data_IF_746757828862
#
_entry.id   IF_746757828862
#
_cell.length_a   1.000
_cell.length_b   1.000
_cell.length_c   1.000
_cell.angle_alpha   90.00
_cell.angle_beta   90.00
_cell.angle_gamma   90.00
#
_symmetry.space_group_name_H-M   'P 1'
#
loop_
_entity.id
_entity.type
_entity.pdbx_description
1 polymer ?
#
# COMPACT_ATOMS: atom_id res chain seq x y z
N UNK A 1 2.23 1.85 -22.42
CA UNK A 1 1.28 2.08 -20.78
C UNK A 1 1.91 3.32 -20.20
N UNK A 2 1.75 3.88 -19.79
CA UNK A 2 1.86 5.13 -18.40
C UNK A 2 2.28 4.68 -17.08
N UNK A 3 3.71 5.27 -17.00
CA UNK A 3 4.43 4.73 -15.91
C UNK A 3 3.84 5.93 -14.77
N UNK A 4 3.30 5.40 -13.64
CA UNK A 4 2.97 5.77 -12.30
C UNK A 4 4.47 6.24 -11.06
N UNK A 5 4.99 5.10 -11.42
CA UNK A 5 6.17 4.95 -10.54
C UNK A 5 7.34 4.24 -11.44
N UNK A 6 8.65 5.04 -11.01
CA UNK A 6 9.55 4.32 -11.76
C UNK A 6 10.88 4.74 -10.67
N UNK A 7 11.49 3.16 -10.13
CA UNK A 7 12.84 3.27 -9.73
C UNK A 7 13.68 2.97 -10.64
N UNK A 8 14.75 3.61 -10.68
CA UNK A 8 16.04 3.53 -10.86
C UNK A 8 17.74 3.67 -10.46
N UNK A 9 18.15 2.88 -10.34
CA UNK A 9 19.49 2.37 -10.36
C UNK A 9 19.77 2.56 -8.74
N UNK A 10 18.42 2.24 -7.97
CA UNK A 10 18.52 2.39 -6.60
C UNK A 10 19.21 1.46 -5.25
N UNK A 11 20.06 2.00 -4.69
CA UNK A 11 21.18 1.43 -3.89
C UNK A 11 20.97 2.10 -2.59
N UNK A 12 20.91 0.93 -1.56
CA UNK A 12 20.41 1.22 -0.25
C UNK A 12 21.54 0.06 0.61
N UNK A 13 22.06 1.21 1.52
CA UNK A 13 22.58 0.23 2.52
C UNK A 13 22.92 0.38 4.51
N UNK A 14 22.93 0.25 5.29
CA UNK A 14 23.10 -0.23 6.27
C UNK A 14 24.57 0.09 6.95
N UNK A 15 25.45 0.72 7.03
CA UNK A 15 27.15 0.49 6.97
C UNK A 15 27.34 -0.53 6.07
N UNK A 16 28.04 -1.65 6.23
CA UNK A 16 28.70 -2.59 5.52
C UNK A 16 27.87 -3.76 5.18
N UNK A 17 26.15 -2.90 5.59
CA UNK A 17 25.19 -4.09 4.89
C UNK A 17 24.58 -3.44 3.41
N UNK A 18 25.03 -4.18 2.99
CA UNK A 18 23.95 -3.83 0.97
C UNK A 18 22.92 -4.23 1.56
N UNK A 19 21.95 -4.13 1.49
CA UNK A 19 20.20 -4.23 1.37
C UNK A 19 20.01 -4.88 -0.30
N UNK A 20 20.60 -3.46 -1.28
CA UNK A 20 20.10 -4.22 -2.31
C UNK A 20 20.86 -2.72 -3.52
N UNK A 21 21.51 -3.45 -4.51
CA UNK A 21 22.53 -2.34 -5.41
C UNK A 21 21.79 -2.42 -6.89
N UNK A 22 21.88 -1.02 -7.29
CA UNK A 22 21.31 -0.69 -8.33
C UNK A 22 20.08 -1.49 -8.78
N UNK A 23 18.90 -1.79 -8.45
CA UNK A 23 18.05 -2.06 -8.56
C UNK A 23 16.61 -0.75 -9.50
N UNK A 24 16.16 -1.82 -10.39
CA UNK A 24 15.42 -1.11 -11.33
C UNK A 24 14.40 -1.27 -11.69
N UNK A 25 12.89 -0.97 -11.73
CA UNK A 25 11.79 -1.08 -11.73
C UNK A 25 10.62 0.36 -11.80
N UNK A 26 9.72 -0.79 -12.24
CA UNK A 26 8.35 0.16 -12.34
C UNK A 26 6.74 -0.19 -12.35
N UNK A 27 5.70 0.68 -11.77
CA UNK A 27 4.64 0.55 -11.88
C UNK A 27 3.63 1.23 -12.93
N UNK A 28 3.25 0.57 -13.76
CA UNK A 28 2.25 1.00 -14.97
C UNK A 28 0.98 1.61 -14.32
N UNK A 29 0.60 2.49 -14.71
CA UNK A 29 -0.72 2.16 -14.97
C UNK A 29 -1.79 1.21 -15.02
N UNK A 30 -2.55 0.33 -14.10
CA UNK A 30 -3.52 -0.78 -13.91
C UNK A 30 -2.31 -1.76 -13.66
N UNK A 31 -1.39 -1.89 -13.17
CA UNK A 31 -0.46 -2.37 -12.93
C UNK A 31 -0.45 -3.30 -11.52
N UNK A 32 -0.67 -4.53 -10.71
CA UNK A 32 -0.73 -5.16 -9.23
C UNK A 32 0.43 -5.72 -9.04
N UNK A 33 1.42 -5.36 -8.39
CA UNK A 33 2.73 -6.05 -8.54
C UNK A 33 2.35 -6.06 -7.28
N UNK A 34 3.13 -7.70 -6.42
CA UNK A 34 3.65 -8.30 -5.30
C UNK A 34 5.05 -8.52 -5.25
N UNK A 35 5.81 -7.87 -4.24
CA UNK A 35 7.22 -7.76 -4.03
C UNK A 35 7.43 -8.50 -2.58
N UNK A 36 8.67 -9.66 -2.79
CA UNK A 36 8.63 -10.85 -2.44
C UNK A 36 9.90 -10.36 -1.98
N UNK A 37 10.31 -11.21 -0.87
CA UNK A 37 11.73 -11.39 -0.55
C UNK A 37 11.99 -11.88 0.71
N UNK A 38 13.32 -12.43 1.31
CA UNK A 38 13.26 -13.42 2.24
C UNK A 38 13.37 -12.04 3.16
N UNK A 39 13.27 -12.56 4.67
CA UNK A 39 12.80 -11.70 5.75
C UNK A 39 14.82 -10.72 6.14
N UNK A 40 14.40 -9.12 6.03
CA UNK A 40 15.73 -8.87 6.50
C UNK A 40 16.47 -8.53 5.31
N UNK A 41 15.63 -8.37 4.25
CA UNK A 41 16.39 -8.38 2.71
C UNK A 41 16.31 -6.65 1.97
N UNK A 42 14.98 -6.01 3.05
CA UNK A 42 15.13 -4.50 2.75
C UNK A 42 13.34 -4.05 2.28
N UNK A 43 12.61 -5.21 2.04
CA UNK A 43 11.08 -4.96 1.62
C UNK A 43 10.96 -3.65 2.77
N UNK A 44 10.84 -3.63 3.80
CA UNK A 44 10.00 -2.54 4.15
C UNK A 44 10.75 -1.12 4.17
N UNK A 45 11.89 -1.13 4.20
CA UNK A 45 12.94 -0.36 3.95
C UNK A 45 12.70 0.22 2.52
N UNK A 46 12.79 -0.66 1.32
CA UNK A 46 12.23 -0.17 -0.10
C UNK A 46 11.11 0.73 -0.18
N UNK A 47 10.25 0.41 0.41
CA UNK A 47 8.61 1.01 0.97
C UNK A 47 8.68 2.19 1.35
N UNK A 48 9.57 2.63 2.12
CA UNK A 48 10.08 3.20 3.33
C UNK A 48 10.79 4.90 2.38
N UNK A 49 11.44 4.59 1.51
CA UNK A 49 12.21 4.84 0.57
C UNK A 49 11.17 5.07 -0.45
N UNK A 50 10.54 4.54 -1.25
CA UNK A 50 8.86 5.01 -2.22
C UNK A 50 8.23 6.08 -1.57
N UNK A 51 7.67 6.03 -0.48
CA UNK A 51 7.28 6.67 0.45
C UNK A 51 8.31 8.36 0.92
N UNK A 52 8.91 8.00 0.64
CA UNK A 52 9.59 9.54 1.06
C UNK A 52 10.04 9.71 2.20
N UNK A 53 10.04 8.10 3.22
CA UNK A 53 10.13 8.12 4.41
C UNK A 53 11.55 7.96 5.21
N UNK A 54 12.32 7.20 3.88
CA UNK A 54 13.71 6.78 4.45
C UNK A 54 14.65 7.35 3.12
N UNK A 55 15.74 7.68 3.07
CA UNK A 55 16.80 7.94 2.53
C UNK A 55 17.46 7.15 2.16
N UNK A 56 18.26 6.99 0.67
CA UNK A 56 18.80 5.87 0.21
C UNK A 56 20.44 6.58 -0.48
N UNK A 57 21.36 5.66 -1.16
CA UNK A 57 22.91 5.72 -0.91
C UNK A 57 22.59 6.32 -2.54
N UNK A 58 21.48 5.75 -3.59
CA UNK A 58 22.11 6.12 -5.23
C UNK A 58 21.13 5.92 -5.78
N UNK A 59 20.51 6.69 -6.85
CA UNK A 59 19.32 5.96 -7.82
C UNK A 59 18.68 7.34 -7.60
N UNK A 60 17.36 6.65 -8.24
CA UNK A 60 16.48 7.68 -8.46
C UNK A 60 14.89 6.94 -8.12
N UNK A 61 13.77 7.76 -7.82
CA UNK A 61 12.12 7.80 -7.44
C UNK A 61 11.79 8.47 -7.99
N UNK A 62 11.11 8.63 -8.95
CA UNK A 62 10.12 9.00 -9.31
C UNK A 62 9.20 9.45 -9.24
N UNK A 63 7.48 9.56 -9.73
CA UNK A 63 6.33 9.49 -9.27
C UNK A 63 5.97 10.47 -10.90
N UNK A 64 5.01 9.77 -10.88
CA UNK A 64 4.02 10.60 -12.60
C UNK A 64 3.51 11.64 -11.71
N UNK A 65 3.95 13.02 -12.10
CA UNK A 65 3.14 14.33 -11.73
C UNK A 65 1.65 14.63 -11.68
N UNK A 66 1.34 14.61 -10.16
CA UNK A 66 0.25 15.24 -9.93
C UNK A 66 -0.88 13.94 -9.10
N UNK A 67 0.26 12.26 -9.52
CA UNK A 67 -0.37 11.26 -9.30
C UNK A 67 -0.97 11.11 -7.43
N UNK A 68 -2.11 10.80 -7.53
CA UNK A 68 -3.07 10.21 -6.17
C UNK A 68 -2.78 9.34 -5.69
N UNK A 69 -1.08 8.82 -4.84
CA UNK A 69 -0.64 7.60 -4.28
C UNK A 69 -1.17 7.57 -2.64
N UNK A 70 -1.74 6.25 -2.55
CA UNK A 70 -2.01 6.02 -0.85
C UNK A 70 -0.94 4.98 -0.65
N UNK A 71 -0.66 4.99 0.89
CA UNK A 71 0.22 4.34 1.10
C UNK A 71 0.04 3.83 2.60
N UNK A 72 -0.05 2.56 2.87
CA UNK A 72 -0.21 2.04 4.30
C UNK A 72 0.99 1.40 5.01
N UNK A 73 1.62 2.09 6.16
CA UNK A 73 2.56 1.82 6.78
C UNK A 73 2.21 0.38 7.33
N UNK A 74 3.50 -0.16 7.78
CA UNK A 74 3.16 -1.04 8.50
C UNK A 74 2.97 -0.75 9.84
N UNK A 75 3.32 0.70 10.72
CA UNK A 75 3.27 0.86 12.11
C UNK A 75 2.59 2.56 11.36
N UNK A 76 1.06 2.58 11.24
CA UNK A 76 0.45 4.11 10.97
C UNK A 76 0.37 4.63 12.64
N UNK A 77 0.29 6.19 12.12
CA UNK A 77 0.23 6.95 13.39
C UNK A 77 -0.88 8.20 13.16
N UNK A 78 -1.64 8.14 13.80
CA UNK A 78 -2.54 9.35 13.85
C UNK A 78 -2.88 9.99 15.61
N UNK A 79 -3.15 11.57 15.57
CA UNK A 79 -3.51 11.95 16.68
C UNK A 79 -3.91 11.26 17.61
N UNK A 80 -4.23 10.84 19.10
CA UNK A 80 -5.25 10.40 19.75
C UNK A 80 -6.49 10.89 20.34
N UNK A 81 -6.31 12.02 19.85
CA UNK A 81 -7.76 12.80 19.86
C UNK A 81 -8.68 13.05 19.04
N UNK A 82 -8.09 12.47 17.69
CA UNK A 82 -9.27 12.51 16.61
C UNK A 82 -10.04 11.17 16.98
N UNK A 83 -11.10 11.58 16.33
CA UNK A 83 -12.09 9.80 15.81
C UNK A 83 -11.90 9.14 15.00
N UNK A 84 -12.30 8.11 15.07
CA UNK A 84 -12.59 7.54 13.67
C UNK A 84 -12.40 8.20 12.45
N UNK A 85 -13.46 8.78 12.28
CA UNK A 85 -13.73 9.11 11.24
C UNK A 85 -13.17 10.92 10.62
N UNK A 86 -12.55 10.93 11.70
CA UNK A 86 -11.50 11.78 11.53
C UNK A 86 -10.51 11.61 11.13
N UNK A 87 -9.66 10.35 11.51
CA UNK A 87 -8.94 10.05 11.40
C UNK A 87 -8.64 9.57 9.61
N UNK A 88 -9.93 9.02 9.30
CA UNK A 88 -10.32 8.61 7.86
C UNK A 88 -10.30 9.73 6.74
N UNK A 89 -10.31 11.46 7.49
CA UNK A 89 -10.27 12.16 6.94
C UNK A 89 -9.38 13.04 6.75
N UNK A 90 -8.56 12.65 7.87
CA UNK A 90 -6.98 13.15 8.05
C UNK A 90 -5.87 13.05 7.08
N UNK A 91 -6.59 13.94 5.69
CA UNK A 91 -5.84 14.02 4.28
C UNK A 91 -6.12 15.52 4.02
N UNK A 92 -5.21 15.61 3.09
CA UNK A 92 -4.78 16.98 2.14
C UNK A 92 -5.68 17.32 1.12
N UNK A 93 -6.33 16.12 1.10
CA UNK A 93 -7.87 16.71 0.10
C UNK A 93 -8.84 17.30 0.71
N UNK A 94 -9.39 18.38 -0.32
CA UNK A 94 -10.29 19.27 -0.40
C UNK A 94 -11.89 18.75 0.05
N UNK A 95 -12.27 17.53 -0.28
CA UNK A 95 -13.44 16.99 -0.04
C UNK A 95 -13.38 16.76 1.45
N UNK A 96 -12.20 15.86 2.19
CA UNK A 96 -12.53 15.82 3.77
C UNK A 96 -12.23 16.36 3.89
N UNK A 97 -11.28 17.69 4.05
CA UNK A 97 -11.58 18.79 5.45
C UNK A 97 -12.69 19.22 4.99
N UNK A 98 -13.92 19.38 4.28
CA UNK A 98 -15.21 19.80 4.01
C UNK A 98 -15.71 18.73 4.96
N UNK A 99 -15.21 17.91 4.81
CA UNK A 99 -16.48 16.91 5.73
C UNK A 99 -16.40 16.72 7.16
N UNK A 100 -14.87 16.73 7.44
CA UNK A 100 -14.37 17.38 8.60
C UNK A 100 -15.24 18.34 9.42
N UNK A 101 -15.56 19.84 8.31
CA UNK A 101 -15.63 20.91 8.68
C UNK A 101 -17.39 20.87 9.30
N UNK A 102 -17.91 19.96 8.12
CA UNK A 102 -19.57 19.77 8.64
C UNK A 102 -19.37 18.65 9.73
N UNK A 103 -18.77 17.74 10.04
CA UNK A 103 -18.89 16.87 11.43
C UNK A 103 -18.85 17.37 12.37
N UNK A 104 -17.54 18.70 12.32
CA UNK A 104 -17.27 19.68 13.57
C UNK A 104 -18.03 20.44 14.24
N UNK A 105 -18.83 21.22 12.53
CA UNK A 105 -19.64 21.82 13.02
C UNK A 105 -20.97 21.10 13.70
N UNK A 106 -21.21 20.08 12.52
CA UNK A 106 -22.54 19.35 13.84
C UNK A 106 -22.64 18.61 15.33
N UNK A 107 -21.01 18.49 15.55
CA UNK A 107 -20.91 18.48 17.08
C UNK A 107 -20.79 19.47 17.37
N UNK A 108 -20.45 20.63 17.53
CA UNK A 108 -20.54 21.86 18.19
C UNK A 108 -22.28 22.63 18.32
N UNK A 109 -23.00 22.37 17.49
CA UNK A 109 -23.98 23.01 17.56
C UNK A 109 -23.93 24.15 16.91
N UNK A 110 -22.59 24.84 16.06
CA UNK A 110 -22.49 25.52 15.58
C UNK A 110 -22.96 25.98 13.95
N UNK A 111 -24.04 26.70 14.15
CA UNK A 111 -25.08 26.62 12.37
C UNK A 111 -24.99 27.39 11.76
N UNK A 112 -23.64 28.33 12.28
CA UNK A 112 -22.91 29.84 11.83
C UNK A 112 -22.73 30.15 10.47
N UNK A 113 -22.34 29.00 10.12
CA UNK A 113 -21.60 28.37 8.53
C UNK A 113 -22.14 27.71 7.96
N UNK A 114 -23.24 26.78 8.39
CA UNK A 114 -23.91 25.23 8.00
C UNK A 114 -24.22 25.21 6.68
N UNK A 115 -25.12 26.38 6.12
CA UNK A 115 -25.45 26.68 4.80
C UNK A 115 -24.56 26.76 3.40
N UNK A 116 -23.24 27.42 4.00
CA UNK A 116 -22.23 27.61 2.77
C UNK A 116 -21.70 26.41 2.80
N UNK A 117 -20.81 25.63 4.14
CA UNK A 117 -20.89 23.86 4.13
C UNK A 117 -21.88 23.02 3.19
N UNK A 118 -22.78 23.43 3.89
CA UNK A 118 -23.84 22.43 3.04
C UNK A 118 -23.58 22.46 1.32
N UNK A 119 -23.26 23.93 1.01
CA UNK A 119 -23.45 24.01 -0.65
C UNK A 119 -22.52 23.50 -0.83
N UNK A 120 -21.11 23.32 -0.37
CA UNK A 120 -20.21 23.16 -0.71
C UNK A 120 -20.26 21.32 -0.57
N UNK A 121 -20.59 20.73 0.30
CA UNK A 121 -20.78 19.35 0.54
C UNK A 121 -20.95 18.67 -0.73
N UNK A 122 -22.25 19.68 -1.32
CA UNK A 122 -22.79 19.06 -3.04
C UNK A 122 -22.35 19.36 -4.02
N UNK A 123 -21.33 20.67 -3.99
CA UNK A 123 -20.73 20.35 -4.93
C UNK A 123 -19.56 19.64 -5.12
N UNK A 124 -19.17 19.45 -4.26
CA UNK A 124 -17.99 18.28 -3.94
C UNK A 124 -18.24 16.76 -3.79
N UNK A 125 -19.62 16.34 -4.00
CA UNK A 125 -20.24 14.97 -3.84
C UNK A 125 -20.27 14.57 -2.55
N UNK A 126 -19.33 15.34 -1.46
CA UNK A 126 -19.03 14.93 -0.13
C UNK A 126 -19.58 14.03 0.33
N UNK A 127 -21.08 14.01 0.37
CA UNK A 127 -21.84 13.22 0.98
C UNK A 127 -21.80 11.37 -0.05
N UNK A 128 -21.28 11.44 -1.11
CA UNK A 128 -20.75 10.13 -1.35
C UNK A 128 -19.71 9.29 -1.01
N UNK A 129 -18.80 10.54 -0.31
CA UNK A 129 -17.42 10.36 -0.13
C UNK A 129 -17.72 10.11 1.83
N UNK A 130 -18.57 10.35 2.39
CA UNK A 130 -18.38 10.33 3.88
C UNK A 130 -19.43 8.80 3.72
N UNK A 131 -20.30 8.08 2.94
CA UNK A 131 -20.99 7.08 2.56
C UNK A 131 -20.25 6.10 2.22
N UNK A 132 -19.53 6.29 1.42
CA UNK A 132 -18.10 5.27 0.86
C UNK A 132 -17.07 4.94 1.73
N UNK A 133 -16.68 6.04 3.13
CA UNK A 133 -16.12 5.83 4.40
C UNK A 133 -16.43 5.06 5.25
N UNK A 134 -18.33 5.14 5.34
CA UNK A 134 -18.94 4.43 6.33
C UNK A 134 -18.52 3.11 6.09
N UNK A 135 -18.95 2.79 4.74
CA UNK A 135 -19.28 1.48 3.92
C UNK A 135 -17.58 0.51 4.69
N UNK A 136 -16.76 1.17 4.25
CA UNK A 136 -15.32 0.72 3.95
C UNK A 136 -14.58 0.38 5.21
N UNK A 137 -15.00 1.38 6.38
CA UNK A 137 -14.96 0.83 7.55
C UNK A 137 -16.02 -0.15 8.30
N UNK A 138 -17.19 -0.09 7.73
CA UNK A 138 -18.14 -1.29 8.22
C UNK A 138 -17.40 -2.94 7.84
N UNK A 139 -16.66 -2.56 6.22
CA UNK A 139 -16.44 -3.91 6.19
C UNK A 139 -15.19 -4.41 6.56
N UNK A 140 -14.38 -3.58 6.97
CA UNK A 140 -13.50 -3.51 8.34
C UNK A 140 -13.76 -3.80 9.40
N UNK A 141 -14.72 -4.13 9.48
CA UNK A 141 -15.54 -4.16 11.50
C UNK A 141 -15.36 -3.12 12.58
N UNK A 142 -14.88 -1.40 11.91
CA UNK A 142 -15.24 -0.64 12.43
C UNK A 142 -16.31 0.15 12.68
N UNK A 143 -17.25 -0.21 13.24
CA UNK A 143 -18.63 0.72 13.39
C UNK A 143 -19.03 1.77 14.49
N UNK A 144 -17.99 1.97 15.81
CA UNK A 144 -18.17 3.17 16.49
C UNK A 144 -17.03 4.04 15.60
N UNK A 145 -17.81 5.10 14.67
CA UNK A 145 -17.11 6.24 13.72
C UNK A 145 -16.54 7.04 15.10
N UNK A 146 -17.28 7.38 16.00
CA UNK A 146 -16.67 8.59 17.09
C UNK A 146 -15.85 7.91 18.09
N UNK A 147 -15.42 6.61 18.27
CA UNK A 147 -14.30 6.23 18.99
C UNK A 147 -13.08 7.07 19.01
N UNK A 148 -12.39 7.30 19.95
CA UNK A 148 -10.89 7.79 19.48
C UNK A 148 -10.08 7.01 19.17
N UNK A 149 -9.06 7.88 18.11
CA UNK A 149 -8.35 6.65 17.77
C UNK A 149 -7.01 6.19 19.23
N UNK A 150 -7.08 6.78 20.12
CA UNK A 150 -6.38 6.60 21.68
C UNK A 150 -6.97 5.27 22.47
N UNK A 151 -8.10 5.15 21.52
CA UNK A 151 -8.81 4.36 22.93
C UNK A 151 -8.83 2.71 21.40
N UNK A 152 -8.87 2.76 20.52
CA UNK A 152 -8.13 1.50 19.41
C UNK A 152 -7.17 0.81 19.70
N UNK A 153 -7.38 -0.33 19.73
CA UNK A 153 -6.30 -1.66 19.77
C UNK A 153 -5.58 -1.19 18.53
N UNK A 154 -4.17 -1.79 18.43
CA UNK A 154 -3.28 -1.48 17.52
C UNK A 154 -4.07 -2.60 15.73
N UNK A 155 -4.64 -3.22 15.93
CA UNK A 155 -5.25 -4.06 15.33
C UNK A 155 -6.60 -3.41 14.24
N UNK A 156 -7.23 -2.38 15.40
CA UNK A 156 -8.31 -1.70 14.78
C UNK A 156 -7.57 -0.46 14.50
N UNK A 157 -6.29 -0.01 14.81
CA UNK A 157 -6.02 1.05 14.54
C UNK A 157 -5.45 1.03 12.80
N UNK A 158 -4.85 -0.24 12.65
CA UNK A 158 -4.54 -0.75 11.12
C UNK A 158 -5.38 -0.60 10.13
N UNK A 159 -6.39 -1.63 10.66
CA UNK A 159 -7.72 -1.52 9.81
C UNK A 159 -8.44 -0.13 9.25
N UNK A 160 -8.24 1.00 10.62
CA UNK A 160 -8.88 2.41 10.16
C UNK A 160 -7.67 3.05 9.47
N UNK A 161 -6.59 2.97 9.07
CA UNK A 161 -5.26 3.39 8.52
C UNK A 161 -5.19 2.73 6.75
N UNK A 162 -5.51 1.12 6.84
CA UNK A 162 -6.33 0.46 5.72
C UNK A 162 -7.71 1.24 4.87
N UNK A 163 -8.75 1.87 5.62
CA UNK A 163 -9.68 2.47 5.50
C UNK A 163 -9.46 3.61 5.10
N UNK A 164 -8.61 4.33 5.60
CA UNK A 164 -7.82 5.92 4.76
C UNK A 164 -7.72 5.98 3.72
N UNK A 165 -6.55 4.44 3.39
CA UNK A 165 -5.77 4.42 2.05
C UNK A 165 -7.27 4.27 0.33
N UNK A 166 -7.87 3.60 1.19
CA UNK A 166 -8.85 2.97 0.20
C UNK A 166 -9.79 4.10 0.18
N UNK A 167 -10.06 5.14 1.08
CA UNK A 167 -11.11 6.21 0.86
C UNK A 167 -10.80 7.14 0.33
N UNK A 168 -9.56 7.34 0.11
CA UNK A 168 -8.67 8.70 -0.68
C UNK A 168 -8.98 8.26 -2.72
N UNK A 169 -9.50 7.31 -2.79
CA UNK A 169 -9.69 6.87 -4.07
C UNK A 169 -8.07 7.12 -4.53
N UNK A 170 -7.45 6.16 -4.71
CA UNK A 170 -5.80 6.50 -5.40
C UNK A 170 -5.93 5.99 -6.43
N UNK A 171 -5.01 6.60 -7.30
CA UNK A 171 -4.53 5.88 -8.68
C UNK A 171 -2.98 4.99 -8.59
N UNK A 172 -2.67 4.93 -7.52
CA UNK A 172 -1.52 4.03 -6.89
C UNK A 172 -1.35 3.55 -5.51
N UNK A 173 -1.73 2.52 -5.13
CA UNK A 173 -1.89 1.87 -3.67
C UNK A 173 -0.61 1.19 -3.58
N UNK A 174 0.48 2.03 -2.23
CA UNK A 174 1.55 1.27 -1.89
C UNK A 174 1.40 0.63 -0.53
N UNK A 175 0.93 -0.83 -0.22
CA UNK A 175 0.91 -1.37 0.90
C UNK A 175 1.57 -2.18 1.43
N UNK A 176 2.21 -2.49 2.94
CA UNK A 176 2.92 -3.08 3.67
C UNK A 176 2.06 -3.85 4.39
N UNK A 177 2.07 -4.96 4.54
CA UNK A 177 0.97 -6.05 4.87
C UNK A 177 -0.16 -6.09 4.67
N UNK A 178 -0.91 -5.58 4.17
CA UNK A 178 -2.19 -5.48 4.22
C UNK A 178 -3.19 -6.28 5.25
N UNK A 179 -2.69 -7.36 4.65
CA UNK A 179 -3.52 -8.64 5.67
C UNK A 179 -3.56 -8.93 7.10
N UNK A 180 -2.46 -8.23 7.51
CA UNK A 180 -2.25 -8.31 9.16
C UNK A 180 -3.39 -7.84 9.56
N UNK A 181 -3.92 -8.60 11.04
CA UNK A 181 -5.09 -7.92 11.59
C UNK A 181 -6.04 -8.04 11.23
N UNK A 182 -6.41 -8.70 9.92
CA UNK A 182 -7.76 -8.91 9.08
C UNK A 182 -7.82 -10.63 9.28
N UNK A 183 -9.33 -10.63 9.69
CA UNK A 183 -9.88 -12.01 9.88
C UNK A 183 -10.15 -12.47 8.23
N UNK A 184 -10.45 -13.61 7.65
CA UNK A 184 -10.77 -14.35 6.88
C UNK A 184 -11.62 -13.37 5.78
N UNK A 185 -12.85 -13.25 6.57
CA UNK A 185 -14.00 -12.34 6.07
C UNK A 185 -13.46 -10.83 5.58
N UNK A 186 -12.91 -10.57 5.96
CA UNK A 186 -12.29 -8.68 5.84
C UNK A 186 -11.32 -8.98 4.69
N UNK A 187 -10.42 -10.15 4.61
CA UNK A 187 -9.61 -10.27 3.87
C UNK A 187 -9.71 -10.83 2.36
N UNK A 188 -11.21 -11.43 2.21
CA UNK A 188 -11.76 -11.79 0.99
C UNK A 188 -12.63 -10.75 0.99
N UNK A 189 -12.95 -10.08 1.60
CA UNK A 189 -13.72 -8.39 0.86
C UNK A 189 -12.68 -7.96 0.01
N UNK A 190 -11.40 -7.71 0.45
CA UNK A 190 -10.20 -6.97 0.35
C UNK A 190 -9.49 -7.24 -0.51
N UNK A 191 -9.26 -8.49 -0.80
CA UNK A 191 -8.92 -9.29 -2.23
C UNK A 191 -9.89 -9.32 -3.07
N UNK A 192 -11.40 -8.77 -2.96
CA UNK A 192 -12.26 -8.77 -4.32
C UNK A 192 -12.32 -7.51 -4.49
N UNK A 193 -12.29 -6.34 -3.63
CA UNK A 193 -11.97 -4.89 -3.90
C UNK A 193 -10.74 -4.67 -4.86
N UNK A 194 -9.59 -4.94 -4.36
CA UNK A 194 -8.45 -4.78 -4.72
C UNK A 194 -8.53 -5.16 -6.41
N UNK A 195 -8.82 -6.64 -6.29
CA UNK A 195 -8.97 -7.06 -7.85
C UNK A 195 -9.84 -6.38 -9.05
N UNK A 196 -10.50 -5.90 -8.43
CA UNK A 196 -11.82 -5.67 -9.67
C UNK A 196 -11.47 -3.73 -9.60
N UNK A 197 -10.88 -3.39 -8.89
CA UNK A 197 -10.65 -1.75 -8.86
C UNK A 197 -9.46 -1.74 -9.86
N UNK A 198 -9.85 -0.62 -10.50
CA UNK A 198 -9.15 0.38 -11.88
C UNK A 198 -7.91 0.84 -11.03
N UNK A 199 -7.43 0.27 -10.04
CA UNK A 199 -5.92 0.74 -9.25
C UNK A 199 -4.60 -0.04 -9.73
N UNK A 200 -3.88 1.27 -9.36
CA UNK A 200 -2.54 0.94 -9.82
C UNK A 200 -1.90 0.13 -8.20
N UNK A 201 -1.21 -1.22 -8.09
CA UNK A 201 -1.04 -1.77 -6.29
C UNK A 201 0.96 -2.21 -6.89
N UNK A 202 1.37 -1.84 -5.67
CA UNK A 202 2.55 -2.49 -5.33
C UNK A 202 2.77 -2.69 -3.82
N UNK A 203 2.40 -4.02 -3.15
CA UNK A 203 2.49 -4.46 -1.98
C UNK A 203 3.45 -5.58 -1.23
N UNK A 204 3.73 -5.75 -0.64
CA UNK A 204 4.05 -6.63 0.19
C UNK A 204 2.96 -7.50 1.53
N UNK A 205 3.64 -9.04 1.11
CA UNK A 205 2.63 -9.58 2.00
C UNK A 205 3.13 -10.90 2.04
N UNK A 206 2.98 -11.93 2.75
CA UNK A 206 3.36 -12.95 3.22
C UNK A 206 2.31 -13.77 2.47
N UNK A 207 1.13 -13.58 2.66
CA UNK A 207 -0.03 -14.10 2.43
C UNK A 207 -0.06 -14.73 0.75
N UNK A 208 0.23 -16.07 0.49
CA UNK A 208 0.23 -16.39 -0.47
C UNK A 208 -0.86 -16.08 -1.81
N UNK A 209 -1.98 -16.71 -1.04
CA UNK A 209 -3.34 -16.80 -1.83
C UNK A 209 -3.78 -15.19 -1.95
N UNK A 210 -3.20 -13.97 -1.20
CA UNK A 210 -3.84 -12.86 -1.59
C UNK A 210 -3.05 -12.46 -2.64
N UNK A 211 -1.59 -12.44 -2.67
CA UNK A 211 -0.69 -12.61 -3.94
C UNK A 211 -1.45 -13.23 -5.36
N UNK A 212 -1.88 -14.48 -4.86
CA UNK A 212 -2.30 -15.28 -6.18
C UNK A 212 -3.71 -14.56 -6.67
N UNK A 213 -3.94 -14.09 -6.10
CA UNK A 213 -5.69 -13.26 -6.71
C UNK A 213 -5.95 -11.90 -6.82
N UNK A 214 -4.54 -11.32 -6.17
CA UNK A 214 -4.99 -9.89 -6.66
C UNK A 214 -3.42 -9.47 -7.27
N UNK A 215 -2.09 -9.76 -7.73
CA UNK A 215 -1.36 -9.97 -8.35
C UNK A 215 -0.85 -10.44 -9.48
N UNK A 216 -0.91 -9.11 -10.88
CA UNK A 216 -0.70 -9.91 -11.94
C UNK A 216 0.82 -9.98 -12.79
N UNK A 217 1.98 -9.62 -11.09
CA UNK A 217 3.30 -9.42 -11.36
C UNK A 217 3.89 -9.98 -10.19
N UNK A 218 4.87 -10.37 -10.05
CA UNK A 218 5.88 -10.36 -8.83
C UNK A 218 7.07 -10.29 -9.34
N UNK A 219 7.51 -9.14 -8.45
CA UNK A 219 8.74 -8.42 -8.09
C UNK A 219 9.36 -9.42 -7.03
N UNK A 220 11.08 -10.29 -7.03
CA UNK A 220 11.15 -11.03 -5.83
C UNK A 220 12.65 -9.86 -5.53
N UNK A 221 13.26 -9.67 -4.33
CA UNK A 221 14.38 -9.15 -4.41
C UNK A 221 14.51 -10.62 -3.83
N UNK A 222 16.18 -10.40 -4.63
CA UNK A 222 17.39 -11.94 -4.27
C UNK A 222 18.35 -11.84 -4.38
N UNK A 223 19.73 -11.81 -4.06
CA UNK A 223 20.86 -11.54 -4.08
C UNK A 223 21.06 -10.29 -4.28
N UNK A 224 20.34 -9.16 -3.47
CA UNK A 224 21.05 -7.64 -3.88
C UNK A 224 20.30 -7.18 -4.89
N UNK A 225 19.23 -7.60 -5.71
CA UNK A 225 18.93 -7.18 -7.09
C UNK A 225 17.63 -8.01 -7.21
N UNK A 226 16.60 -7.67 -8.23
CA UNK A 226 15.57 -7.94 -8.67
C UNK A 226 15.35 -8.12 -9.75
N UNK A 227 14.22 -9.38 -9.58
CA UNK A 227 13.87 -10.67 -11.01
C UNK A 227 12.56 -9.87 -10.82
N UNK A 228 11.94 -10.09 -12.41
CA UNK A 228 10.77 -9.68 -12.37
C UNK A 228 9.65 -10.91 -13.28
N UNK A 229 9.04 -11.04 -12.57
CA UNK A 229 7.92 -12.63 -13.19
C UNK A 229 6.50 -12.06 -13.73
N UNK A 230 6.04 -11.99 -14.70
CA UNK A 230 4.71 -11.22 -15.60
C UNK A 230 3.64 -12.15 -15.43
N UNK A 231 3.52 -12.58 -14.55
CA UNK A 231 2.26 -13.48 -13.50
C UNK A 231 1.55 -13.68 -12.43
N UNK A 232 1.08 -14.28 -12.00
CA UNK A 232 0.44 -14.50 -10.38
C UNK A 232 1.37 -15.29 -9.49
N UNK A 233 1.28 -15.30 -8.32
CA UNK A 233 2.37 -16.01 -7.72
C UNK A 233 2.70 -17.57 -7.87
N UNK A 234 1.51 -18.51 -7.70
CA UNK A 234 1.29 -19.66 -8.99
C UNK A 234 2.55 -19.68 -10.00
N UNK A 235 2.34 -19.11 -10.67
CA UNK A 235 3.34 -18.51 -12.11
C UNK A 235 4.66 -18.52 -11.44
N UNK A 236 4.97 -17.36 -10.59
CA UNK A 236 6.81 -17.09 -9.86
C UNK A 236 6.75 -18.64 -9.28
N UNK A 237 5.98 -19.24 -8.75
CA UNK A 237 6.56 -20.54 -7.94
C UNK A 237 7.11 -21.73 -9.17
N UNK A 238 6.49 -21.68 -9.94
CA UNK A 238 6.78 -22.95 -11.33
C UNK A 238 8.11 -22.40 -11.79
N UNK A 239 7.78 -21.27 -12.43
CA UNK A 239 9.58 -20.34 -12.99
C UNK A 239 10.49 -20.06 -12.01
N UNK A 240 10.51 -20.25 -10.53
CA UNK A 240 11.58 -20.20 -9.94
C UNK A 240 11.97 -21.91 -9.91
N UNK A 241 11.29 -22.63 -9.28
CA UNK A 241 11.37 -24.23 -9.70
C UNK A 241 12.09 -24.34 -10.87
N UNK A 242 11.71 -24.33 -12.42
CA UNK A 242 12.49 -24.53 -13.22
C UNK A 242 13.88 -23.90 -13.26
N UNK A 243 14.20 -22.67 -12.63
CA UNK A 243 15.39 -22.07 -12.62
C UNK A 243 16.10 -22.71 -11.28
N UNK A 244 16.02 -23.30 -10.44
CA UNK A 244 16.73 -24.14 -9.79
C UNK A 244 16.76 -25.29 -9.48
N UNK A 245 16.10 -26.64 -10.53
CA UNK A 245 16.15 -27.25 -11.78
C UNK A 245 17.96 -27.29 -12.75
N UNK A 246 17.56 -26.06 -13.07
CA UNK A 246 19.06 -25.72 -13.86
C UNK A 246 20.08 -25.62 -13.25
N UNK A 247 19.85 -24.76 -12.25
CA UNK A 247 21.41 -24.63 -11.41
C UNK A 247 22.06 -25.75 -11.01
N UNK A 248 20.71 -27.18 -10.23
CA UNK A 248 20.85 -28.20 -9.84
C UNK A 248 22.13 -29.21 -10.88
N UNK A 249 21.36 -29.36 -12.17
CA UNK A 249 21.95 -29.76 -13.41
C UNK A 249 23.12 -29.19 -14.43
N UNK A 250 24.07 -28.54 -13.83
CA UNK A 250 25.33 -28.23 -14.41
C UNK A 250 26.12 -28.81 -13.31
N UNK A 251 26.55 -29.83 -13.93
CA UNK A 251 28.17 -30.55 -12.79
C UNK A 251 29.14 -29.54 -12.67
N UNK A 252 29.83 -29.22 -11.88
CA UNK A 252 31.06 -28.64 -11.44
C UNK A 252 31.77 -29.67 -12.19
N UNK A 253 32.49 -28.80 -13.21
CA UNK A 253 33.51 -30.00 -14.47
C UNK A 253 34.52 -29.55 -13.82
N UNK A 254 35.60 -31.40 -12.84
CA UNK A 254 36.84 -30.68 -12.33
C UNK A 254 37.82 -30.15 -13.06
N UNK A 255 38.54 -28.87 -12.05
CA UNK A 255 39.12 -28.64 -13.29
C UNK A 255 40.56 -29.99 -13.24
N UNK A 256 40.79 -30.16 -14.29
CA UNK A 256 42.19 -31.33 -14.34
C UNK A 256 43.58 -30.47 -14.19
N UNK A 257 44.20 -29.92 -13.40
CA UNK A 257 45.45 -29.74 -12.56
C UNK A 257 46.30 -30.65 -13.57
N UNK A 258 46.45 -30.25 -14.76
CA UNK A 258 48.08 -30.85 -15.39
C UNK A 258 49.31 -29.82 -15.11
#
# INVERSE_FOLDING_TARGET
MISYLQIDKLTKSFGDLVLFKDITFGVAQGQKIGLIAKNGTGKTTLLNIIGGKEDYDSGEVVFRKDLRVGYLEQSPSYPEELTVLQACFHSKNETVRLIAEYEEAMAKEDHSNLEDILTRMDSFKAWDYEQKAKQILGQLKIHNFNQKIGELSGGQLKRVALANVLITDPELIILDEPTNHLDLEMTEWLEDYLSRANISILMVTHDRYFLDRVCSEIIEIDNKQIYSYKGNYSYYLEKRQELSLIHISEPTRPISIS
#
